data_IF_938153725551
#
_entry.id   IF_938153725551
#
_cell.length_a   1.000
_cell.length_b   1.000
_cell.length_c   1.000
_cell.angle_alpha   90.00
_cell.angle_beta   90.00
_cell.angle_gamma   90.00
#
_symmetry.space_group_name_H-M   'P 1'
#
loop_
_entity.id
_entity.type
_entity.pdbx_description
1 polymer ?
#
# COMPACT_ATOMS: atom_id res chain seq x y z
N UNK A 1 -1.11 -26.82 1.61
CA UNK A 1 -0.21 -27.33 3.09
C UNK A 1 -0.73 -27.19 4.60
N UNK A 2 -0.80 -26.14 4.67
CA UNK A 2 -1.88 -25.96 6.14
C UNK A 2 -2.49 -26.75 6.42
N UNK A 3 -3.72 -26.41 5.58
CA UNK A 3 -4.97 -26.86 5.73
C UNK A 3 -4.74 -29.07 6.28
N UNK A 4 -3.78 -29.58 5.32
CA UNK A 4 -3.16 -30.86 5.73
C UNK A 4 -2.61 -31.29 6.84
N UNK A 5 -2.10 -30.30 7.43
CA UNK A 5 -0.93 -30.72 8.70
C UNK A 5 -1.76 -29.83 9.98
N UNK A 6 -2.92 -29.11 10.19
CA UNK A 6 -3.65 -28.72 11.56
C UNK A 6 -5.02 -28.77 11.33
N UNK A 7 -5.08 -29.37 10.12
CA UNK A 7 -6.59 -30.04 10.10
C UNK A 7 -8.21 -28.71 10.50
N UNK A 8 -7.42 -27.22 10.63
CA UNK A 8 -8.28 -26.46 10.52
C UNK A 8 -8.61 -25.86 8.99
N UNK A 9 -9.71 -25.75 8.50
CA UNK A 9 -10.16 -25.06 7.47
C UNK A 9 -9.67 -23.74 7.72
N UNK A 10 -8.40 -22.69 7.23
CA UNK A 10 -8.57 -21.40 6.85
C UNK A 10 -8.61 -21.04 5.76
N UNK A 11 -8.91 -20.35 5.60
CA UNK A 11 -9.68 -19.41 4.41
C UNK A 11 -8.02 -18.36 3.82
N UNK A 12 -7.50 -19.12 2.50
CA UNK A 12 -6.33 -18.46 2.17
C UNK A 12 -6.59 -17.10 1.10
N UNK A 13 -5.41 -16.41 1.00
CA UNK A 13 -5.57 -15.51 -0.22
C UNK A 13 -5.70 -15.63 -1.59
N UNK A 14 -5.29 -16.91 -1.68
CA UNK A 14 -5.55 -17.82 -3.07
C UNK A 14 -7.08 -18.18 -3.45
N UNK A 15 -7.68 -18.21 -2.05
CA UNK A 15 -9.22 -19.09 -2.52
C UNK A 15 -10.13 -17.46 -2.64
N UNK A 16 -9.67 -16.37 -2.18
CA UNK A 16 -10.70 -15.29 -2.40
C UNK A 16 -9.93 -14.43 -3.49
N UNK A 17 -8.89 -14.18 -4.01
CA UNK A 17 -7.82 -13.55 -4.48
C UNK A 17 -7.11 -14.43 -5.49
N UNK A 18 -6.95 -15.64 -6.30
CA UNK A 18 -6.00 -15.92 -6.93
C UNK A 18 -4.94 -14.88 -7.89
N UNK A 19 -3.54 -15.25 -7.15
CA UNK A 19 -2.28 -14.59 -8.21
C UNK A 19 -1.96 -15.08 -8.86
N UNK A 20 -2.11 -15.08 -10.37
CA UNK A 20 -1.50 -15.89 -11.14
C UNK A 20 -0.06 -14.80 -11.60
N UNK A 21 0.62 -15.47 -12.07
CA UNK A 21 1.73 -14.91 -13.14
C UNK A 21 1.37 -13.66 -14.26
N UNK A 22 -0.01 -13.77 -14.45
CA UNK A 22 -0.46 -13.07 -16.00
C UNK A 22 -0.60 -11.97 -15.27
N UNK A 23 -0.98 -11.84 -14.30
CA UNK A 23 -1.73 -10.87 -13.13
C UNK A 23 -0.52 -9.22 -12.35
N UNK A 24 0.80 -10.50 -12.73
CA UNK A 24 1.45 -9.56 -11.82
C UNK A 24 2.22 -8.47 -12.17
N UNK A 25 1.96 -8.15 -13.86
CA UNK A 25 2.42 -7.04 -14.25
C UNK A 25 1.19 -5.72 -14.29
N UNK A 26 1.86 -4.91 -14.59
CA UNK A 26 0.86 -3.76 -14.47
C UNK A 26 0.09 -3.98 -15.99
N UNK A 27 -0.98 -3.44 -15.97
CA UNK A 27 -2.04 -3.53 -17.04
C UNK A 27 -2.71 -2.02 -17.09
N UNK A 28 -2.90 -1.40 -17.85
CA UNK A 28 -3.75 -0.37 -18.07
C UNK A 28 -5.21 -0.58 -17.84
N UNK A 29 -6.02 0.35 -17.25
CA UNK A 29 -6.78 -0.36 -16.29
C UNK A 29 -8.17 -0.20 -18.03
N UNK A 30 -8.11 0.33 -19.06
CA UNK A 30 -9.06 0.00 -20.35
C UNK A 30 -8.47 -1.22 -21.06
N UNK A 31 -7.13 -1.80 -20.65
CA UNK A 31 -7.00 -3.00 -21.57
C UNK A 31 -8.07 -4.39 -20.86
N UNK A 32 -7.59 -4.03 -19.13
CA UNK A 32 -8.24 -4.87 -18.55
C UNK A 32 -9.68 -4.88 -18.09
N UNK A 33 -10.57 -6.40 -18.76
CA UNK A 33 -11.53 -6.45 -19.13
C UNK A 33 -12.43 -6.78 -17.75
N UNK A 34 -11.96 -6.44 -16.12
CA UNK A 34 -12.58 -5.90 -15.01
C UNK A 34 -13.03 -4.89 -14.98
N UNK A 35 -12.80 -4.17 -15.79
CA UNK A 35 -13.22 -2.51 -15.55
C UNK A 35 -14.02 -2.52 -16.62
N UNK A 36 -15.87 -2.59 -16.26
CA UNK A 36 -16.85 -2.20 -17.15
C UNK A 36 -17.26 -0.91 -16.81
N UNK A 37 -16.48 0.21 -17.58
CA UNK A 37 -16.86 1.68 -17.24
C UNK A 37 -18.64 1.68 -17.84
N UNK A 38 -19.25 1.21 -18.37
CA UNK A 38 -20.68 0.86 -18.63
C UNK A 38 -21.63 0.73 -17.50
N UNK A 39 -21.05 0.45 -16.22
CA UNK A 39 -21.71 0.27 -15.08
C UNK A 39 -21.38 1.17 -13.47
N UNK A 40 -20.73 2.44 -14.19
CA UNK A 40 -20.65 3.94 -13.21
C UNK A 40 -21.81 4.00 -12.57
N UNK A 41 -22.32 3.48 -11.58
CA UNK A 41 -23.70 4.23 -10.69
C UNK A 41 -23.91 4.95 -10.25
N UNK A 42 -22.68 6.05 -10.05
CA UNK A 42 -22.55 7.04 -9.22
C UNK A 42 -21.15 7.64 -9.40
N UNK A 43 -20.94 8.66 -10.59
CA UNK A 43 -19.77 9.42 -10.23
C UNK A 43 -19.58 10.13 -9.11
N UNK A 44 -21.29 10.68 -8.50
CA UNK A 44 -20.90 11.46 -7.23
C UNK A 44 -20.54 11.24 -6.16
N UNK A 45 -20.80 9.51 -5.75
CA UNK A 45 -20.32 8.97 -4.78
C UNK A 45 -18.21 8.72 -4.97
N UNK A 46 -18.09 8.40 -6.04
CA UNK A 46 -16.46 8.71 -6.63
C UNK A 46 -15.96 9.53 -6.19
N UNK A 47 -16.20 10.88 -6.59
CA UNK A 47 -16.09 12.29 -6.78
C UNK A 47 -15.99 12.27 -4.89
N UNK A 48 -16.49 12.28 -4.23
CA UNK A 48 -16.78 12.61 -2.61
C UNK A 48 -15.65 11.85 -2.27
N UNK A 49 -15.77 10.29 -2.41
CA UNK A 49 -14.90 9.15 -1.81
C UNK A 49 -13.33 9.43 -2.50
N UNK A 50 -13.24 10.00 -3.11
CA UNK A 50 -11.71 10.44 -3.93
C UNK A 50 -11.37 11.47 -3.04
N UNK A 51 -12.01 12.65 -2.70
CA UNK A 51 -12.04 13.92 -2.46
C UNK A 51 -11.24 14.01 -0.78
N UNK A 52 -12.08 12.94 -0.19
CA UNK A 52 -12.23 12.52 1.38
C UNK A 52 -10.67 11.82 1.32
N UNK A 53 -10.46 10.72 0.49
CA UNK A 53 -9.42 9.94 0.69
C UNK A 53 -8.04 10.72 -0.07
N UNK A 54 -8.56 11.74 -0.90
CA UNK A 54 -6.97 12.58 -1.22
C UNK A 54 -6.54 13.68 -0.39
N UNK A 55 -7.61 14.19 0.77
CA UNK A 55 -7.27 15.28 1.71
C UNK A 55 -6.38 14.08 2.82
N UNK A 56 -7.02 13.16 3.43
CA UNK A 56 -6.01 12.10 4.09
C UNK A 56 -4.39 11.74 3.49
N UNK A 57 -5.00 11.24 2.57
CA UNK A 57 -3.04 10.74 2.01
C UNK A 57 -2.60 12.12 2.06
N UNK A 58 -2.88 13.65 2.11
CA UNK A 58 -2.17 14.57 1.70
C UNK A 58 -1.63 14.71 3.49
N UNK A 59 -2.52 14.92 4.34
CA UNK A 59 -2.33 15.00 5.94
C UNK A 59 -1.37 14.00 6.05
N UNK A 60 -1.48 12.54 5.57
CA UNK A 60 -0.75 11.44 5.91
C UNK A 60 1.01 11.46 5.73
N UNK A 61 1.00 12.14 4.40
CA UNK A 61 2.12 12.31 3.62
C UNK A 61 2.63 13.74 4.30
N UNK A 62 2.35 14.69 4.23
CA UNK A 62 2.97 15.68 4.99
C UNK A 62 3.22 15.28 6.49
N UNK A 63 2.80 14.75 7.61
CA UNK A 63 3.05 14.08 8.86
C UNK A 63 4.28 13.64 9.13
N UNK A 64 4.71 12.52 7.98
CA UNK A 64 5.52 11.79 7.42
C UNK A 64 6.81 12.06 6.80
N UNK A 65 6.74 13.39 6.35
CA UNK A 65 7.76 14.02 5.62
C UNK A 65 7.88 14.96 7.03
N UNK A 66 7.48 15.64 7.88
CA UNK A 66 7.68 16.18 8.85
C UNK A 66 8.51 15.18 10.00
N UNK A 67 8.05 14.25 10.33
CA UNK A 67 8.57 12.70 10.84
C UNK A 67 10.17 12.97 10.00
N UNK A 68 10.25 12.38 8.89
CA UNK A 68 11.49 11.75 8.27
C UNK A 68 12.42 12.74 8.09
N UNK A 69 11.89 14.02 8.02
CA UNK A 69 12.71 15.45 8.27
C UNK A 69 13.59 15.84 9.97
N UNK A 70 12.72 15.68 10.88
CA UNK A 70 13.80 15.28 12.20
C UNK A 70 14.28 14.21 11.88
N UNK A 71 14.18 12.77 11.79
CA UNK A 71 15.14 11.88 11.94
C UNK A 71 16.26 11.91 11.12
N UNK A 72 16.05 12.46 9.94
CA UNK A 72 17.86 12.70 9.09
C UNK A 72 17.91 14.64 9.10
N UNK A 73 17.47 15.14 9.77
CA UNK A 73 17.97 16.71 10.10
C UNK A 73 17.94 17.37 8.33
N UNK A 74 16.70 17.44 7.88
CA UNK A 74 16.52 17.74 6.73
C UNK A 74 15.70 18.15 6.45
N UNK A 75 15.57 19.28 5.68
CA UNK A 75 14.27 20.10 5.28
C UNK A 75 13.78 19.36 3.82
N UNK A 76 12.58 18.77 3.72
CA UNK A 76 12.19 17.98 2.69
C UNK A 76 11.14 19.54 2.35
N UNK A 77 10.57 19.68 1.16
CA UNK A 77 9.47 20.49 0.76
C UNK A 77 8.40 19.91 0.56
N UNK A 78 7.19 20.35 1.32
CA UNK A 78 5.68 19.81 1.41
C UNK A 78 4.97 20.00 -0.05
N UNK A 79 5.23 21.09 -0.82
CA UNK A 79 4.88 21.03 -2.32
C UNK A 79 5.13 20.78 -3.18
N UNK A 80 6.29 20.05 -3.24
CA UNK A 80 7.20 19.01 -4.20
C UNK A 80 6.69 17.46 -3.77
N UNK A 81 6.42 17.01 -2.24
CA UNK A 81 5.50 15.90 -1.59
C UNK A 81 4.08 15.76 -2.02
N UNK A 82 3.55 16.74 -2.45
CA UNK A 82 1.77 17.03 -2.81
C UNK A 82 1.71 16.51 -4.17
N UNK A 83 2.35 17.71 -4.75
CA UNK A 83 2.17 17.39 -6.18
C UNK A 83 3.20 15.65 -7.07
N UNK A 84 4.13 15.28 -6.09
CA UNK A 84 4.57 14.09 -6.39
C UNK A 84 3.79 12.77 -6.25
N UNK A 85 2.74 13.16 -5.24
CA UNK A 85 1.56 12.55 -4.58
C UNK A 85 0.38 12.64 -5.68
N UNK A 86 0.39 13.26 -5.98
CA UNK A 86 -1.23 13.73 -7.01
C UNK A 86 -0.34 13.37 -8.08
N UNK A 87 0.55 13.42 -9.24
CA UNK A 87 0.96 12.39 -10.13
C UNK A 87 1.31 11.13 -9.83
N UNK A 88 1.67 10.28 -8.95
CA UNK A 88 2.09 8.72 -8.33
C UNK A 88 0.65 8.80 -8.56
N UNK A 89 -0.59 9.08 -7.77
CA UNK A 89 -1.99 8.72 -8.08
C UNK A 89 -2.56 8.22 -9.49
N UNK A 90 -2.34 9.41 -9.74
CA UNK A 90 -3.06 9.96 -11.39
C UNK A 90 -2.58 8.35 -11.95
N UNK A 91 -1.24 8.01 -12.19
CA UNK A 91 -0.26 7.10 -12.79
C UNK A 91 -0.86 5.89 -12.01
N UNK A 92 -1.15 5.69 -10.75
CA UNK A 92 -1.69 4.53 -10.01
C UNK A 92 -3.23 4.42 -10.25
N UNK A 93 -4.30 5.07 -11.16
CA UNK A 93 -5.09 4.76 -11.37
C UNK A 93 -5.12 4.54 -12.37
N UNK A 94 -4.67 4.82 -13.27
CA UNK A 94 -4.35 4.59 -15.06
C UNK A 94 -3.84 2.92 -14.63
N UNK A 95 -3.18 2.25 -14.01
CA UNK A 95 -2.81 1.34 -13.86
C UNK A 95 -3.63 0.40 -13.42
N UNK A 96 -4.76 0.98 -12.84
CA UNK A 96 -5.84 -0.06 -12.26
C UNK A 96 -5.64 -0.07 -11.01
N UNK A 97 -4.53 0.45 -10.04
CA UNK A 97 -4.36 0.32 -9.10
C UNK A 97 -4.81 0.79 -8.25
N UNK A 98 -4.79 0.26 -6.59
CA UNK A 98 -5.12 1.28 -5.24
C UNK A 98 -4.15 2.03 -5.61
N UNK A 99 -4.08 3.54 -5.19
CA UNK A 99 -3.75 4.71 -5.18
C UNK A 99 -2.84 4.76 -3.86
N UNK A 100 -1.95 4.85 -3.46
CA UNK A 100 -0.84 4.86 -1.92
C UNK A 100 -0.61 6.54 -1.33
N UNK A 101 0.03 6.23 -0.48
CA UNK A 101 0.46 7.29 0.25
C UNK A 101 1.97 6.97 1.14
N UNK A 102 2.59 8.34 1.50
CA UNK A 102 3.44 7.76 2.37
C UNK A 102 2.93 7.54 3.45
N UNK A 103 3.30 6.00 3.83
CA UNK A 103 3.16 5.54 5.65
C UNK A 103 4.35 5.80 6.62
N UNK A 104 4.32 6.65 7.55
CA UNK A 104 4.92 6.68 8.64
C UNK A 104 6.09 5.61 8.73
N UNK A 105 5.15 4.23 9.24
CA UNK A 105 6.00 3.03 9.33
C UNK A 105 7.36 2.71 8.73
N UNK A 106 6.52 2.52 7.52
CA UNK A 106 7.63 1.85 6.27
C UNK A 106 8.52 3.20 6.00
N UNK A 107 8.19 4.50 6.05
CA UNK A 107 9.69 5.61 5.81
C UNK A 107 10.61 5.61 7.00
N UNK A 108 10.01 5.14 8.26
CA UNK A 108 10.82 5.52 9.43
C UNK A 108 11.77 4.40 9.32
N UNK A 109 11.37 2.79 9.12
CA UNK A 109 11.98 1.69 8.78
C UNK A 109 13.43 2.00 8.04
N UNK A 110 12.76 2.34 6.63
CA UNK A 110 13.63 2.69 5.95
C UNK A 110 14.82 3.40 5.85
N UNK A 111 14.53 4.62 6.47
CA UNK A 111 15.39 5.73 7.18
C UNK A 111 16.31 4.90 8.71
N UNK A 112 15.91 4.08 9.32
CA UNK A 112 17.01 3.82 10.50
C UNK A 112 17.25 2.41 9.58
N UNK A 113 16.89 1.34 8.36
CA UNK A 113 17.96 0.78 7.62
C UNK A 113 19.36 1.45 7.09
N UNK A 114 19.26 2.96 7.11
CA UNK A 114 20.22 3.80 6.79
C UNK A 114 19.76 4.63 5.13
N UNK A 115 18.51 4.39 4.48
CA UNK A 115 17.67 4.55 3.68
C UNK A 115 17.64 6.39 3.31
N UNK A 116 18.84 6.83 3.06
CA UNK A 116 18.56 8.25 2.86
C UNK A 116 18.67 8.91 1.65
N UNK A 117 18.23 8.34 0.71
CA UNK A 117 18.19 8.47 -0.87
C UNK A 117 17.42 7.78 -1.50
N UNK A 118 16.33 8.47 -2.61
CA UNK A 118 15.37 7.98 -3.20
C UNK A 118 15.90 6.69 -3.85
N UNK A 119 16.78 6.21 -4.10
CA UNK A 119 17.59 5.00 -4.40
C UNK A 119 16.89 3.79 -3.75
N UNK A 120 16.62 3.73 -2.38
CA UNK A 120 16.22 3.24 -1.29
C UNK A 120 14.68 3.00 -1.79
N UNK A 121 13.67 3.64 -1.43
CA UNK A 121 12.42 3.82 -2.01
C UNK A 121 11.90 2.82 -3.24
N UNK A 122 13.08 3.43 -4.57
CA UNK A 122 12.96 3.26 -5.79
C UNK A 122 13.67 1.58 -5.69
N UNK A 123 14.20 0.63 -4.67
CA UNK A 123 14.64 -0.92 -4.98
C UNK A 123 13.39 -1.29 -3.67
N UNK A 124 13.15 -0.81 -2.90
CA UNK A 124 11.75 -1.37 -1.99
C UNK A 124 10.69 -1.29 -3.21
N UNK A 125 10.55 -0.44 -3.77
CA UNK A 125 9.44 -0.35 -4.56
C UNK A 125 9.74 -1.79 -6.01
N UNK A 126 10.91 -1.97 -6.42
CA UNK A 126 11.20 -2.92 -7.29
C UNK A 126 11.26 -4.65 -6.57
N UNK A 127 11.86 -4.47 -5.62
CA UNK A 127 11.69 -5.59 -4.61
C UNK A 127 10.52 -6.05 -4.39
N UNK A 128 9.31 -5.58 -4.30
CA UNK A 128 7.80 -5.67 -4.08
C UNK A 128 7.23 -6.40 -5.28
N UNK A 129 7.68 -5.56 -6.42
CA UNK A 129 7.22 -5.91 -7.71
C UNK A 129 8.09 -7.23 -8.34
N UNK A 130 8.62 -7.53 -7.75
CA UNK A 130 10.12 -9.03 -7.96
C UNK A 130 9.31 -9.92 -7.28
N UNK A 131 8.64 -9.86 -6.20
CA UNK A 131 7.89 -10.71 -5.24
C UNK A 131 6.64 -10.93 -5.70
N UNK A 132 6.28 -10.11 -6.17
CA UNK A 132 4.74 -10.34 -6.62
C UNK A 132 4.67 -10.84 -8.42
N UNK A 133 5.58 -10.49 -8.86
CA UNK A 133 6.20 -11.62 -10.30
C UNK A 133 6.30 -12.78 -9.43
N UNK A 134 7.74 -13.35 -9.33
CA UNK A 134 8.51 -14.45 -8.73
C UNK A 134 7.12 -15.51 -8.10
N UNK A 135 7.14 -14.90 -6.63
CA UNK A 135 6.44 -15.31 -5.47
C UNK A 135 5.42 -15.63 -5.68
N UNK A 136 4.31 -15.03 -6.80
CA UNK A 136 2.97 -15.53 -6.89
C UNK A 136 2.39 -16.33 -6.34
N UNK A 137 2.82 -17.53 -6.63
CA UNK A 137 2.26 -18.61 -6.03
C UNK A 137 2.80 -19.18 -4.90
N UNK A 138 3.75 -18.47 -4.13
CA UNK A 138 3.39 -18.40 -2.58
C UNK A 138 2.75 -17.86 -1.64
N UNK A 139 2.42 -16.78 -2.58
CA UNK A 139 1.50 -15.73 -1.98
C UNK A 139 -0.06 -16.14 -1.88
N UNK A 140 -0.74 -17.15 -2.31
CA UNK A 140 -2.05 -17.69 -2.76
C UNK A 140 -1.77 -18.95 -1.66
N UNK A 141 -0.93 -19.09 -0.67
CA UNK A 141 -1.11 -19.87 0.19
C UNK A 141 -1.06 -19.09 1.57
N UNK A 142 -0.54 -18.01 1.62
CA UNK A 142 -0.97 -17.01 2.88
C UNK A 142 -2.37 -17.75 3.44
N UNK A 143 -2.30 -17.38 5.04
CA UNK A 143 -3.74 -17.60 5.63
C UNK A 143 -4.37 -16.11 5.89
N UNK A 144 -5.85 -15.69 5.51
CA UNK A 144 -6.06 -14.61 6.13
C UNK A 144 -6.41 -14.62 7.34
N UNK A 145 -5.80 -15.53 8.66
CA UNK A 145 -5.67 -15.27 10.02
C UNK A 145 -4.69 -14.97 10.10
N UNK A 146 -3.26 -15.28 9.58
CA UNK A 146 -2.29 -14.14 9.94
C UNK A 146 -2.07 -12.65 9.42
N UNK A 147 -2.57 -12.58 8.15
CA UNK A 147 -3.38 -10.94 8.11
C UNK A 147 -4.07 -10.07 9.06
N UNK A 148 -5.28 -10.82 9.58
CA UNK A 148 -5.59 -10.59 10.80
C UNK A 148 -4.76 -10.11 12.14
N UNK A 149 -4.10 -11.02 12.17
CA UNK A 149 -3.09 -10.95 13.12
C UNK A 149 -1.69 -9.90 13.14
N UNK A 150 -1.08 -9.94 12.09
CA UNK A 150 -0.59 -8.33 11.60
C UNK A 150 -1.05 -7.50 11.77
N UNK A 151 -2.50 -7.21 11.30
CA UNK A 151 -3.23 -6.14 11.59
C UNK A 151 -3.61 -5.61 12.88
N UNK A 152 -3.67 -6.86 13.52
CA UNK A 152 -3.59 -6.24 15.26
C UNK A 152 -2.70 -5.49 16.04
N UNK A 153 -1.50 -6.28 15.60
CA UNK A 153 0.20 -5.84 15.87
C UNK A 153 0.05 -4.26 15.66
N UNK A 154 -0.21 -3.96 14.09
CA UNK A 154 0.18 -2.20 13.85
C UNK A 154 -0.67 -1.68 14.72
N UNK A 155 -2.06 -2.85 15.17
CA UNK A 155 -3.00 -1.24 15.45
C UNK A 155 -2.27 -1.29 17.38
N UNK A 156 -1.86 -2.25 17.91
CA UNK A 156 -1.15 -2.25 19.13
C UNK A 156 0.02 -1.14 18.92
N UNK A 157 0.88 -1.24 17.88
CA UNK A 157 2.12 -0.41 17.72
C UNK A 157 1.86 1.03 17.44
N UNK A 158 1.03 1.27 16.58
CA UNK A 158 -0.02 2.78 16.58
C UNK A 158 -0.50 3.32 17.77
N UNK A 159 -1.23 2.36 18.61
CA UNK A 159 -1.90 2.50 19.41
C UNK A 159 -1.44 3.54 20.66
N UNK A 160 -0.92 4.48 20.87
CA UNK A 160 -0.56 5.44 22.27
C UNK A 160 -1.44 5.37 23.33
N UNK A 161 -1.30 4.28 23.85
CA UNK A 161 -1.99 3.82 25.24
C UNK A 161 -1.34 5.32 26.20
N UNK A 162 -0.30 5.89 25.98
CA UNK A 162 0.62 6.20 27.46
C UNK A 162 0.22 7.81 27.39
N UNK A 163 -0.65 8.25 26.34
CA UNK A 163 -0.82 9.80 26.28
C UNK A 163 -2.18 9.88 27.58
N UNK A 164 -2.54 9.95 28.10
CA UNK A 164 -3.04 9.72 29.61
C UNK A 164 -2.00 10.27 31.06
N UNK A 165 -2.00 11.53 31.62
CA UNK A 165 -1.40 11.41 32.80
C UNK A 165 -1.52 10.01 33.51
#
# INVERSE_FOLDING_TARGET
FFRSWLEVSTVTIGDKSRFDSSDALPKLFFLDSRYDLRNVRSLRTVVVQSCTLAIVAILESLMTLEVVNDMTRTQGEPNRQVWALGVANVIAGLLGTMGGNALIELSVMNVQAGGQRRASSTLVALGVLAIVAFASPVLNYVPCGTLAGIMLLVVLDTAKWSSQP
#
